data_IF_128755986398
#
_entry.id   IF_128755986398
#
_cell.length_a   1.000
_cell.length_b   1.000
_cell.length_c   1.000
_cell.angle_alpha   90.00
_cell.angle_beta   90.00
_cell.angle_gamma   90.00
#
_symmetry.space_group_name_H-M   'P 1'
#
loop_
_entity.id
_entity.type
_entity.pdbx_description
1 polymer ?
#
# COMPACT_ATOMS: atom_id res chain seq x y z
N UNK A 1 -1.57 22.45 -8.77
CA UNK A 1 -1.30 21.13 -7.28
C UNK A 1 -0.01 20.22 -7.98
N UNK A 2 0.77 19.99 -7.76
CA UNK A 2 1.20 18.74 -8.55
C UNK A 2 0.75 17.62 -7.39
N UNK A 3 0.73 16.41 -8.08
CA UNK A 3 -0.02 15.12 -7.43
C UNK A 3 1.36 14.01 -7.37
N UNK A 4 1.59 13.75 -6.39
CA UNK A 4 2.53 12.30 -6.37
C UNK A 4 1.85 11.34 -6.44
N UNK A 5 2.31 10.26 -6.67
CA UNK A 5 1.91 8.72 -6.48
C UNK A 5 2.40 8.20 -5.48
N UNK A 6 2.27 7.71 -4.89
CA UNK A 6 2.47 6.70 -3.27
C UNK A 6 1.89 5.17 -3.15
N UNK A 7 2.52 4.59 -2.57
CA UNK A 7 1.58 2.62 -2.53
C UNK A 7 1.98 2.43 -1.08
N UNK A 8 0.83 2.18 -0.42
CA UNK A 8 0.52 1.27 0.59
C UNK A 8 1.01 -0.04 0.89
N UNK A 9 1.87 -0.50 1.18
CA UNK A 9 1.97 -2.20 1.48
C UNK A 9 1.96 -2.54 2.55
N UNK A 10 1.05 -3.59 3.16
CA UNK A 10 0.97 -4.11 4.18
C UNK A 10 2.79 -4.94 4.34
N UNK A 11 3.20 -5.16 5.78
CA UNK A 11 4.37 -5.98 5.84
C UNK A 11 3.51 -7.03 6.43
N UNK A 12 4.40 -8.55 6.46
CA UNK A 12 4.17 -9.66 7.26
C UNK A 12 4.17 -9.39 8.75
N UNK A 13 4.70 -8.56 9.12
CA UNK A 13 4.68 -8.53 10.71
C UNK A 13 3.74 -7.41 10.71
N UNK A 14 2.70 -7.11 10.07
CA UNK A 14 1.46 -6.23 10.08
C UNK A 14 1.44 -4.97 10.26
N UNK A 15 3.09 -4.77 10.28
CA UNK A 15 3.25 -3.29 10.13
C UNK A 15 2.67 -2.59 8.70
N UNK A 16 3.04 -0.77 8.55
CA UNK A 16 2.50 -0.50 6.99
C UNK A 16 3.92 0.17 6.52
N UNK A 17 3.54 0.39 5.54
CA UNK A 17 4.96 0.39 4.15
C UNK A 17 4.25 1.59 3.54
N UNK A 18 5.01 2.93 2.96
CA UNK A 18 4.62 3.98 2.57
C UNK A 18 5.78 4.09 1.42
N UNK A 19 5.40 4.51 -0.14
CA UNK A 19 6.64 4.65 -0.82
C UNK A 19 5.64 5.11 -1.54
N UNK A 20 6.96 6.24 -2.22
CA UNK A 20 6.48 7.20 -3.66
C UNK A 20 7.14 6.07 -4.90
N UNK A 21 6.06 5.86 -5.96
CA UNK A 21 6.10 5.24 -7.17
C UNK A 21 7.10 5.47 -7.66
N UNK A 22 7.26 7.23 -7.92
CA UNK A 22 8.48 7.56 -8.78
C UNK A 22 9.63 8.53 -8.47
N UNK A 23 9.38 7.94 -6.84
CA UNK A 23 10.76 9.22 -6.12
C UNK A 23 11.55 7.94 -5.19
N UNK A 24 12.71 8.33 -4.41
CA UNK A 24 13.06 7.98 -3.65
C UNK A 24 12.35 7.49 -1.53
N UNK A 25 11.65 8.29 -1.10
CA UNK A 25 10.61 8.73 -0.54
C UNK A 25 10.26 7.41 -0.11
N UNK A 26 9.91 7.05 1.25
CA UNK A 26 9.29 6.29 1.71
C UNK A 26 8.96 6.58 3.40
N UNK A 27 7.98 5.67 4.04
CA UNK A 27 7.95 5.68 5.78
C UNK A 27 7.38 4.44 5.92
N UNK A 28 7.03 4.40 7.11
CA UNK A 28 6.65 2.91 7.77
C UNK A 28 6.22 3.03 9.07
N UNK A 29 5.28 2.24 9.67
CA UNK A 29 4.09 2.58 11.05
C UNK A 29 4.11 1.14 11.23
N UNK A 30 3.11 1.61 12.57
CA UNK A 30 1.79 0.54 12.87
C UNK A 30 0.73 1.05 12.77
N UNK A 31 0.29 2.21 11.80
CA UNK A 31 -0.81 2.27 11.46
C UNK A 31 -0.72 3.13 9.92
N UNK A 32 -1.50 3.16 9.37
CA UNK A 32 -1.13 3.71 7.65
C UNK A 32 -1.04 5.50 8.25
N UNK A 33 -1.75 5.79 9.29
CA UNK A 33 -1.54 7.43 9.38
C UNK A 33 -0.03 7.64 9.80
N UNK A 34 0.68 6.95 11.21
CA UNK A 34 2.12 6.25 11.19
C UNK A 34 3.15 7.03 9.87
N UNK A 35 2.46 5.43 9.13
CA UNK A 35 3.57 5.35 7.91
C UNK A 35 3.44 6.64 7.19
N UNK A 36 2.42 7.42 6.61
CA UNK A 36 2.28 8.19 5.92
C UNK A 36 2.89 9.53 6.81
N UNK A 37 3.11 9.74 7.91
CA UNK A 37 3.51 10.88 8.90
C UNK A 37 4.96 10.68 8.73
N UNK A 38 5.74 9.18 8.67
CA UNK A 38 7.02 9.09 8.82
C UNK A 38 7.22 9.43 7.57
N UNK A 39 6.67 8.99 6.16
CA UNK A 39 7.14 9.24 4.94
C UNK A 39 7.42 10.98 4.76
N UNK A 40 6.14 11.77 5.33
CA UNK A 40 6.37 13.34 5.08
C UNK A 40 7.58 13.91 5.51
N UNK A 41 7.97 13.23 7.09
CA UNK A 41 9.09 13.51 7.63
C UNK A 41 10.52 13.66 7.00
N UNK A 42 10.63 11.90 6.29
CA UNK A 42 11.69 12.08 5.38
C UNK A 42 11.94 13.15 4.45
N UNK A 43 10.84 13.27 3.78
CA UNK A 43 10.65 14.09 2.65
C UNK A 43 11.42 15.36 2.98
N UNK A 44 10.50 15.81 4.09
CA UNK A 44 11.15 17.22 5.12
C UNK A 44 12.77 17.25 5.15
N UNK A 45 13.10 16.26 5.88
CA UNK A 45 14.59 16.10 6.76
C UNK A 45 15.20 15.95 5.37
N UNK A 46 14.83 15.51 4.18
CA UNK A 46 15.50 15.20 3.10
C UNK A 46 15.81 16.58 2.58
N UNK A 47 14.65 17.29 1.97
CA UNK A 47 15.04 18.66 1.68
C UNK A 47 15.61 19.50 2.47
N UNK A 48 15.70 20.15 3.66
CA UNK A 48 16.66 20.16 4.77
C UNK A 48 17.84 19.70 4.67
N UNK A 49 18.67 19.12 4.64
CA UNK A 49 19.59 18.42 4.25
C UNK A 49 20.26 18.55 3.17
N UNK A 50 19.52 18.47 1.84
CA UNK A 50 20.25 19.39 1.04
C UNK A 50 20.13 20.03 0.84
N UNK A 51 19.43 21.15 0.95
CA UNK A 51 20.05 22.84 1.01
C UNK A 51 20.95 22.80 2.24
N UNK A 52 21.39 21.96 3.31
CA UNK A 52 22.65 22.58 3.94
C UNK A 52 23.61 22.19 3.05
N UNK A 53 23.84 20.83 2.68
CA UNK A 53 24.63 20.26 1.75
C UNK A 53 24.80 20.60 0.47
N UNK A 54 23.83 21.50 -0.11
CA UNK A 54 24.35 21.77 -1.21
C UNK A 54 24.14 21.04 -2.83
N UNK A 55 22.97 19.93 -2.00
CA UNK A 55 22.73 18.83 -2.81
C UNK A 55 21.19 19.35 -4.04
N UNK A 56 21.07 18.40 -4.99
CA UNK A 56 19.45 18.33 -5.41
C UNK A 56 18.75 17.86 -4.88
N UNK A 57 17.11 17.85 -5.11
CA UNK A 57 16.74 17.29 -4.47
C UNK A 57 15.36 17.71 -5.51
N UNK A 58 14.20 16.28 -5.47
CA UNK A 58 12.71 16.91 -6.41
C UNK A 58 12.00 18.19 -5.67
N UNK A 59 11.95 18.84 -7.29
CA UNK A 59 11.71 20.44 -7.20
C UNK A 59 10.06 20.32 -6.56
N UNK A 60 9.43 19.24 -6.75
CA UNK A 60 8.01 18.94 -5.83
C UNK A 60 7.64 19.58 -5.02
N UNK A 61 9.05 19.38 -3.97
CA UNK A 61 9.07 19.12 -2.42
C UNK A 61 9.11 20.98 -2.33
N UNK A 62 8.83 21.74 -3.43
CA UNK A 62 9.09 23.20 -3.56
C UNK A 62 7.93 23.85 -4.17
N UNK A 63 7.19 23.12 -4.10
CA UNK A 63 5.56 23.22 -4.39
C UNK A 63 4.45 22.96 -3.57
N UNK A 64 3.64 23.46 -3.78
CA UNK A 64 2.20 23.07 -3.49
C UNK A 64 1.83 21.30 -3.91
N UNK A 65 1.62 20.26 -3.31
CA UNK A 65 1.64 19.52 -3.63
C UNK A 65 0.46 18.10 -2.78
N UNK A 66 -0.20 17.22 -3.67
CA UNK A 66 -0.91 15.96 -3.32
C UNK A 66 -0.32 15.09 -3.52
N UNK A 67 -0.65 13.71 -1.94
CA UNK A 67 0.06 12.89 -2.68
C UNK A 67 -1.40 12.10 -2.72
N UNK A 68 -1.11 11.19 -3.77
CA UNK A 68 -2.49 10.16 -3.90
C UNK A 68 -2.26 8.83 -3.81
N UNK A 69 -2.63 8.23 -3.09
CA UNK A 69 -2.48 6.88 -2.16
C UNK A 69 -3.19 5.39 -2.66
N UNK A 70 -2.58 4.85 -3.20
CA UNK A 70 -3.33 2.97 -3.90
C UNK A 70 -2.78 2.31 -2.90
N UNK A 71 -3.27 1.41 -2.51
CA UNK A 71 -3.02 0.06 -1.27
C UNK A 71 -2.74 -0.82 -2.43
N UNK A 72 -1.77 -1.48 -1.98
CA UNK A 72 -1.27 -3.18 -3.08
C UNK A 72 -1.95 -4.03 -2.09
N UNK A 73 -3.05 -4.85 -3.12
CA UNK A 73 -4.11 -5.55 -2.30
C UNK A 73 -3.33 -6.70 -2.54
N UNK A 74 -2.29 -7.42 -3.19
CA UNK A 74 -1.57 -8.56 -3.04
C UNK A 74 -0.57 -8.32 -1.35
N UNK A 75 -0.17 -7.55 -1.41
CA UNK A 75 0.03 -7.38 -0.01
C UNK A 75 -0.02 -7.90 1.13
N UNK A 76 -1.62 -7.20 1.13
CA UNK A 76 -2.62 -7.09 2.17
C UNK A 76 -2.97 -8.75 2.42
N UNK A 77 -3.05 -9.43 1.11
CA UNK A 77 -3.74 -10.62 0.68
C UNK A 77 -2.42 -11.42 1.77
N UNK A 78 -1.54 -11.41 1.41
CA UNK A 78 -0.04 -12.25 1.80
C UNK A 78 0.20 -11.87 3.41
N UNK A 79 -0.31 -10.78 4.04
CA UNK A 79 -0.48 -10.23 4.98
C UNK A 79 -1.49 -11.46 5.76
N UNK A 80 -2.83 -11.55 5.19
CA UNK A 80 -3.76 -12.46 6.47
C UNK A 80 -4.27 -13.68 5.69
N UNK A 81 -3.02 -14.05 5.23
CA UNK A 81 -3.02 -15.54 4.48
C UNK A 81 -2.01 -16.25 5.33
N UNK A 82 -0.75 -15.45 5.74
CA UNK A 82 0.15 -15.57 6.54
C UNK A 82 -0.13 -15.74 7.97
N UNK A 83 -0.86 -14.62 8.30
CA UNK A 83 -1.32 -14.90 9.93
C UNK A 83 -2.23 -15.80 10.20
N UNK A 84 -2.48 -16.39 9.07
CA UNK A 84 -3.75 -17.67 9.17
C UNK A 84 -5.42 -16.81 9.22
N UNK A 85 -5.53 -15.83 9.41
CA UNK A 85 -6.77 -14.98 9.22
C UNK A 85 -7.75 -15.02 8.55
N UNK A 86 -7.09 -15.30 6.97
CA UNK A 86 -7.88 -15.46 5.84
C UNK A 86 -7.50 -17.21 4.89
N UNK A 87 -7.57 -17.68 4.44
CA UNK A 87 -7.65 -19.05 3.49
C UNK A 87 -8.01 -18.62 2.55
N UNK A 88 -7.12 -18.82 1.34
CA UNK A 88 -7.29 -18.91 -0.10
C UNK A 88 -8.64 -19.27 -0.90
N UNK A 89 -9.14 -20.52 0.48
CA UNK A 89 -10.61 -20.62 0.02
C UNK A 89 -11.73 -19.50 0.16
N UNK A 90 -11.36 -18.72 0.83
CA UNK A 90 -12.37 -17.67 1.66
C UNK A 90 -11.84 -16.62 0.46
N UNK A 91 -10.57 -16.37 0.30
CA UNK A 91 -10.20 -15.16 -0.74
C UNK A 91 -10.76 -15.39 -2.09
N UNK A 92 -11.02 -17.13 -2.41
CA UNK A 92 -11.45 -17.43 -3.74
C UNK A 92 -13.15 -16.81 -3.71
N UNK A 93 -13.41 -17.12 -2.57
CA UNK A 93 -15.03 -16.67 -2.60
C UNK A 93 -15.22 -15.05 -2.69
N UNK A 94 -14.25 -14.53 -2.07
CA UNK A 94 -14.38 -12.79 -2.22
C UNK A 94 -14.52 -11.95 -3.80
N UNK A 95 -13.33 -12.69 -4.07
CA UNK A 95 -12.46 -12.45 -4.93
C UNK A 95 -13.28 -13.09 -6.89
N UNK A 96 -13.84 -14.29 -6.54
CA UNK A 96 -13.74 -15.29 -7.91
C UNK A 96 -12.52 -15.54 -8.74
N UNK A 97 -10.96 -15.36 -7.89
CA UNK A 97 -10.04 -15.88 -8.80
C UNK A 97 -10.22 -17.17 -8.06
N UNK A 98 -9.27 -18.20 -8.59
CA UNK A 98 -9.35 -19.68 -7.70
C UNK A 98 -8.42 -19.72 -7.30
N UNK A 99 -7.87 -20.37 -6.22
CA UNK A 99 -7.11 -20.63 -5.52
C UNK A 99 -5.54 -21.12 -5.71
N UNK A 100 -5.59 -21.58 -7.05
CA UNK A 100 -3.91 -21.40 -7.66
C UNK A 100 -3.33 -20.91 -8.19
N UNK A 101 -4.22 -19.57 -9.22
CA UNK A 101 -4.01 -18.41 -9.21
C UNK A 101 -3.77 -17.37 -8.40
N UNK A 102 -4.60 -17.23 -6.72
CA UNK A 102 -4.10 -16.86 -5.90
C UNK A 102 -2.61 -17.08 -5.34
N UNK A 103 -2.30 -18.53 -4.95
CA UNK A 103 -1.33 -18.67 -4.58
C UNK A 103 -0.32 -18.77 -5.46
N UNK A 104 -0.50 -18.35 -6.93
CA UNK A 104 1.00 -17.83 -7.55
C UNK A 104 1.31 -16.40 -7.41
N UNK A 105 0.20 -15.43 -7.12
CA UNK A 105 0.51 -14.16 -6.60
C UNK A 105 1.39 -14.44 -5.28
N UNK A 106 0.61 -15.07 -4.04
CA UNK A 106 1.73 -15.06 -3.10
C UNK A 106 3.22 -15.51 -3.07
N UNK A 107 3.32 -16.14 -4.15
CA UNK A 107 4.79 -16.85 -4.62
C UNK A 107 5.56 -15.83 -5.74
N UNK A 108 5.19 -14.89 -5.89
CA UNK A 108 5.64 -13.58 -7.04
C UNK A 108 5.38 -14.06 -7.85
N UNK A 109 4.55 -14.30 -8.98
CA UNK A 109 3.86 -14.30 -9.69
C UNK A 109 2.71 -12.83 -9.76
N UNK A 110 2.97 -11.73 -10.72
CA UNK A 110 3.02 -10.79 -10.98
C UNK A 110 1.29 -10.81 -11.41
N UNK A 111 0.53 -10.53 -10.58
CA UNK A 111 -1.54 -10.17 -11.67
C UNK A 111 -1.02 -8.98 -12.16
N UNK A 112 -2.09 -9.49 -13.60
CA UNK A 112 -2.63 -8.17 -14.32
C UNK A 112 -3.41 -7.29 -13.17
N UNK A 113 -3.61 -5.62 -13.43
CA UNK A 113 -4.02 -4.92 -13.12
C UNK A 113 -5.90 -5.33 -12.93
N UNK A 114 -6.08 -6.11 -13.49
CA UNK A 114 -7.84 -6.37 -13.46
C UNK A 114 -7.69 -7.44 -12.90
N UNK A 115 -6.85 -8.15 -12.26
CA UNK A 115 -6.78 -9.40 -11.37
C UNK A 115 -6.42 -8.28 -9.94
N UNK A 116 -5.49 -7.50 -10.02
CA UNK A 116 -5.54 -6.71 -8.22
C UNK A 116 -6.56 -5.89 -7.70
N UNK A 117 -7.47 -5.65 -9.65
CA UNK A 117 -8.48 -4.39 -9.22
C UNK A 117 -9.72 -5.57 -8.43
N UNK A 118 -9.71 -6.80 -8.76
CA UNK A 118 -10.28 -7.81 -7.90
C UNK A 118 -10.49 -7.75 -6.95
N UNK A 119 -9.62 -8.27 -6.78
CA UNK A 119 -8.54 -8.57 -5.10
C UNK A 119 -9.07 -7.46 -4.69
N UNK A 120 -8.62 -5.99 -4.66
CA UNK A 120 -9.21 -4.95 -4.06
C UNK A 120 -10.99 -4.60 -3.76
N UNK A 121 -11.20 -5.03 -4.98
CA UNK A 121 -12.42 -5.33 -4.80
C UNK A 121 -13.28 -6.29 -4.03
N UNK A 122 -13.04 -7.21 -3.42
CA UNK A 122 -13.13 -8.59 -3.17
C UNK A 122 -12.91 -8.10 -1.51
N UNK A 123 -11.82 -7.24 -1.58
CA UNK A 123 -11.49 -6.96 0.49
C UNK A 123 -12.41 -5.91 0.80
N UNK A 124 -12.95 -4.81 -0.57
CA UNK A 124 -13.62 -3.57 0.15
C UNK A 124 -15.24 -4.10 -0.24
N UNK A 125 -15.55 -5.19 -0.34
CA UNK A 125 -17.08 -5.85 -0.48
C UNK A 125 -16.92 -6.69 0.65
N UNK A 126 -16.00 -7.45 1.43
CA UNK A 126 -16.08 -7.47 2.90
C UNK A 126 -15.76 -6.86 3.79
N UNK A 127 -15.65 -5.77 3.93
CA UNK A 127 -14.87 -4.75 4.67
C UNK A 127 -16.77 -3.93 4.79
N UNK A 128 -17.24 -3.51 3.42
CA UNK A 128 -18.83 -3.09 3.50
C UNK A 128 -19.47 -4.11 4.55
N UNK A 129 -19.59 -5.44 4.27
CA UNK A 129 -20.75 -6.48 4.80
C UNK A 129 -20.04 -6.00 6.28
N UNK A 130 -19.16 -6.60 6.41
CA UNK A 130 -18.77 -6.43 8.12
C UNK A 130 -19.00 -5.14 8.99
N UNK A 131 -18.81 -4.02 8.06
CA UNK A 131 -19.62 -2.04 8.76
C UNK A 131 -20.74 -2.68 9.29
N UNK A 132 -21.37 -3.10 7.91
CA UNK A 132 -23.30 -2.60 8.10
C UNK A 132 -23.16 -3.46 9.21
N UNK A 133 -23.21 -5.05 9.19
CA UNK A 133 -22.80 -6.04 10.69
C UNK A 133 -22.56 -5.08 11.97
N UNK A 134 -21.63 -4.52 12.13
CA UNK A 134 -21.09 -4.14 13.32
C UNK A 134 -21.48 -2.49 13.50
N UNK A 135 -22.02 -1.63 12.46
CA UNK A 135 -22.20 -0.57 12.70
C UNK A 135 -23.01 0.18 13.49
#
# INVERSE_FOLDING_TARGET
>A
MVTIEAIIERAEDGTYCVYCKNDIFSGAGVSIDDAKADMKDQMEFYKKTAIEKGFKYPLFLDQEYQINYTIDAISLMKYYVKAGILSLSGIEKITGINQKQLWSYLNGTKPRKTQSDRIETGFKKLYEDLYYIFA
#
